data_IF_620293069028
#
_entry.id   IF_620293069028
#
_cell.length_a   1.000
_cell.length_b   1.000
_cell.length_c   1.000
_cell.angle_alpha   90.00
_cell.angle_beta   90.00
_cell.angle_gamma   90.00
#
_symmetry.space_group_name_H-M   'P 1'
#
loop_
_entity.id
_entity.type
_entity.pdbx_description
1 polymer ?
#
# COMPACT_ATOMS: atom_id res chain seq x y z
N UNK A 1 -15.03 -21.97 -17.78
CA UNK A 1 -14.38 -20.68 -17.99
C UNK A 1 -15.24 -20.28 -16.66
N UNK A 2 -13.89 -19.81 -16.10
CA UNK A 2 -13.96 -19.40 -14.70
C UNK A 2 -13.37 -17.98 -14.82
N UNK A 3 -13.03 -17.01 -15.33
CA UNK A 3 -11.82 -16.36 -15.18
C UNK A 3 -12.54 -14.95 -14.91
N UNK A 4 -13.79 -14.42 -14.99
CA UNK A 4 -13.60 -13.13 -14.32
C UNK A 4 -13.94 -12.48 -12.97
N UNK A 5 -14.00 -13.27 -12.36
CA UNK A 5 -14.51 -13.16 -10.47
C UNK A 5 -13.01 -12.62 -10.21
N UNK A 6 -11.91 -13.14 -10.15
CA UNK A 6 -10.85 -13.15 -9.64
C UNK A 6 -10.29 -11.63 -10.26
N UNK A 7 -10.15 -11.50 -11.10
CA UNK A 7 -9.72 -10.28 -11.90
C UNK A 7 -10.19 -8.52 -10.95
N UNK A 8 -11.37 -8.91 -11.10
CA UNK A 8 -12.59 -8.02 -10.08
C UNK A 8 -12.47 -7.63 -8.81
N UNK A 9 -12.05 -9.29 -7.97
CA UNK A 9 -11.78 -9.26 -6.62
C UNK A 9 -10.17 -8.50 -6.29
N UNK A 10 -9.45 -8.72 -7.64
CA UNK A 10 -7.99 -7.80 -7.58
C UNK A 10 -7.75 -6.71 -7.38
N UNK A 11 -9.01 -6.05 -8.28
CA UNK A 11 -9.20 -4.83 -8.31
C UNK A 11 -9.90 -4.03 -7.28
N UNK A 12 -10.54 -4.74 -6.32
CA UNK A 12 -11.32 -4.29 -5.15
C UNK A 12 -10.54 -3.97 -4.22
N UNK A 13 -9.42 -5.04 -4.27
CA UNK A 13 -8.62 -4.67 -3.17
C UNK A 13 -7.97 -4.30 -3.34
N UNK A 14 -6.93 -3.97 -4.89
CA UNK A 14 -6.54 -2.82 -5.08
C UNK A 14 -6.78 -1.48 -4.76
N UNK A 15 -8.52 -0.99 -4.81
CA UNK A 15 -8.69 0.47 -4.42
C UNK A 15 -9.21 0.40 -3.19
N UNK A 16 -9.56 -0.98 -1.96
CA UNK A 16 -9.24 -0.69 -1.17
C UNK A 16 -7.57 -0.80 -0.33
N UNK A 17 -6.65 -0.65 -0.50
CA UNK A 17 -5.49 -0.63 -0.82
C UNK A 17 -5.03 0.98 -1.31
N UNK A 18 -5.31 0.97 -2.01
CA UNK A 18 -5.09 3.07 -2.44
C UNK A 18 -6.02 3.83 -1.37
N UNK A 19 -7.36 3.48 -0.82
CA UNK A 19 -8.12 4.55 0.07
C UNK A 19 -7.69 4.19 1.61
N UNK A 20 -7.42 3.26 1.78
CA UNK A 20 -6.31 2.81 2.78
C UNK A 20 -5.08 3.71 3.26
N UNK A 21 -3.81 3.60 2.20
CA UNK A 21 -2.86 4.65 1.86
C UNK A 21 -2.80 6.17 2.03
N UNK A 22 -4.64 6.43 1.54
CA UNK A 22 -3.98 7.94 1.03
C UNK A 22 -5.16 8.49 2.21
N UNK A 23 -6.47 7.69 2.93
CA UNK A 23 -7.33 8.09 3.38
C UNK A 23 -7.57 7.60 4.85
N UNK A 24 -7.75 6.31 4.72
CA UNK A 24 -8.38 6.19 6.11
C UNK A 24 -7.21 5.35 7.15
N UNK A 25 -5.94 5.11 6.90
CA UNK A 25 -4.95 4.62 8.04
C UNK A 25 -4.48 5.61 8.29
N UNK A 26 -4.70 5.46 9.81
CA UNK A 26 -4.21 7.13 10.65
C UNK A 26 -3.16 6.22 11.37
N UNK A 27 -1.63 7.05 11.90
CA UNK A 27 -1.88 8.20 10.38
C UNK A 27 -1.97 7.50 8.61
N UNK A 28 -2.09 8.46 7.96
CA UNK A 28 -1.99 8.38 6.73
C UNK A 28 -0.91 7.74 6.14
N UNK A 29 -0.83 7.13 5.57
CA UNK A 29 0.68 6.44 4.55
C UNK A 29 1.33 7.65 3.27
N UNK A 30 0.20 8.37 3.23
CA UNK A 30 0.79 9.79 2.59
C UNK A 30 1.11 10.40 2.98
N UNK A 31 1.19 10.46 4.39
CA UNK A 31 1.92 12.00 4.96
C UNK A 31 3.42 11.94 5.17
N UNK A 32 3.60 10.87 4.79
CA UNK A 32 4.85 10.02 5.60
C UNK A 32 5.85 9.22 4.19
N UNK A 33 5.17 9.03 3.47
CA UNK A 33 5.93 7.88 2.39
C UNK A 33 5.40 8.93 0.64
N UNK A 34 6.24 8.77 0.27
CA UNK A 34 6.72 9.25 -1.77
C UNK A 34 5.69 7.80 -2.10
N UNK A 35 4.74 8.13 -2.94
CA UNK A 35 4.52 6.84 -3.50
C UNK A 35 4.00 7.52 -5.11
N UNK A 36 4.02 7.62 -6.20
CA UNK A 36 3.94 8.48 -7.17
C UNK A 36 2.45 7.99 -7.74
N UNK A 37 2.19 6.66 -7.72
CA UNK A 37 1.02 6.11 -8.10
C UNK A 37 -0.67 6.39 -7.23
N UNK A 38 0.21 6.45 -5.86
CA UNK A 38 -0.86 7.37 -5.40
C UNK A 38 -0.59 8.61 -5.25
N UNK A 39 0.08 9.68 -6.21
CA UNK A 39 0.16 11.05 -6.21
C UNK A 39 0.69 11.93 -4.78
N UNK A 40 1.69 11.09 -3.94
CA UNK A 40 2.20 11.63 -2.86
C UNK A 40 3.60 11.50 -2.62
N UNK A 41 3.95 12.54 -1.63
CA UNK A 41 5.34 13.10 -1.81
C UNK A 41 6.14 13.17 -0.60
N UNK A 42 5.27 12.84 0.55
CA UNK A 42 5.94 12.04 2.24
C UNK A 42 7.20 11.85 2.45
N UNK A 43 7.78 12.81 3.14
CA UNK A 43 9.65 12.73 2.96
C UNK A 43 9.78 12.11 4.32
N UNK A 44 9.68 11.42 5.27
CA UNK A 44 9.53 11.18 6.78
C UNK A 44 10.35 9.96 6.79
N UNK A 45 9.52 8.86 5.89
CA UNK A 45 9.96 7.34 5.55
C UNK A 45 10.25 7.48 4.05
N UNK A 46 10.88 6.21 3.86
CA UNK A 46 11.39 6.28 2.43
C UNK A 46 10.51 6.28 1.10
N UNK A 47 10.95 6.45 0.03
CA UNK A 47 10.28 6.64 -1.30
C UNK A 47 10.26 5.67 -1.74
N UNK A 48 8.40 5.10 -1.40
CA UNK A 48 8.21 3.60 -2.20
C UNK A 48 8.50 3.24 -3.25
N UNK A 49 8.31 4.02 -4.43
CA UNK A 49 8.58 4.31 -5.70
C UNK A 49 10.13 3.14 -5.79
N UNK A 50 11.40 4.00 -4.83
CA UNK A 50 12.88 3.26 -5.01
C UNK A 50 12.65 2.05 -4.15
N UNK A 51 12.36 2.43 -3.24
CA UNK A 51 12.54 0.87 -1.91
C UNK A 51 11.98 -0.42 -3.12
N UNK A 52 10.49 -0.47 -3.35
CA UNK A 52 9.78 -1.71 -4.27
C UNK A 52 9.99 -2.49 -3.13
N UNK A 53 9.03 -2.06 -2.29
CA UNK A 53 8.45 -3.70 -1.17
C UNK A 53 8.21 -4.36 -1.77
N UNK A 54 8.52 -5.72 -1.56
CA UNK A 54 7.12 -6.96 -1.47
C UNK A 54 6.18 -6.75 -0.47
N UNK A 55 5.03 -7.06 -1.09
CA UNK A 55 3.30 -7.25 0.03
C UNK A 55 4.07 -8.17 1.35
N UNK A 56 4.28 -9.25 1.49
CA UNK A 56 5.14 -9.34 2.47
C UNK A 56 5.81 -8.94 3.39
N UNK A 57 6.94 -7.91 3.37
CA UNK A 57 7.53 -6.89 4.04
C UNK A 57 7.05 -5.98 4.38
N UNK A 58 6.18 -5.65 3.38
CA UNK A 58 4.80 -4.62 3.79
C UNK A 58 3.97 -4.70 4.98
N UNK A 59 3.23 -5.61 4.68
CA UNK A 59 2.49 -6.07 5.97
C UNK A 59 3.31 -6.43 7.31
N UNK A 60 4.24 -6.80 6.92
CA UNK A 60 5.56 -7.18 8.41
C UNK A 60 5.72 -5.55 8.86
N UNK A 61 5.68 -4.36 8.46
CA UNK A 61 5.74 -3.30 8.54
C UNK A 61 4.75 -2.65 9.25
N UNK A 62 3.40 -2.87 8.43
CA UNK A 62 2.14 -2.03 9.51
C UNK A 62 2.16 -3.05 10.52
N UNK A 63 2.03 -4.61 10.52
CA UNK A 63 1.39 -5.35 11.78
C UNK A 63 2.40 -4.86 13.11
N UNK A 64 3.80 -4.77 12.62
CA UNK A 64 4.47 -4.63 13.58
C UNK A 64 5.01 -3.09 14.53
N UNK A 65 5.17 -2.15 13.24
CA UNK A 65 5.75 -1.06 13.10
C UNK A 65 7.18 -1.32 12.62
N UNK A 66 8.05 -0.20 12.41
CA UNK A 66 9.51 -0.12 12.33
C UNK A 66 9.61 1.19 12.39
N UNK A 67 10.91 1.66 13.38
CA UNK A 67 11.68 2.45 13.94
C UNK A 67 10.35 3.68 14.26
N UNK A 68 10.70 4.81 13.66
CA UNK A 68 9.42 5.80 13.58
C UNK A 68 7.70 5.21 13.31
N UNK A 69 7.90 4.63 12.37
CA UNK A 69 6.60 3.85 12.00
C UNK A 69 5.78 3.02 13.13
N UNK A 70 4.28 3.92 13.19
CA UNK A 70 3.82 2.80 13.98
C UNK A 70 2.81 1.65 13.50
N UNK A 71 2.66 0.59 14.29
CA UNK A 71 2.24 0.00 14.04
C UNK A 71 0.30 -0.04 13.65
N UNK A 72 -0.07 -0.51 13.14
CA UNK A 72 -1.69 -0.49 12.74
C UNK A 72 -2.32 -1.58 12.61
N UNK A 73 -1.45 -2.54 13.66
CA UNK A 73 -2.61 -3.92 14.15
C UNK A 73 -3.70 -3.98 14.95
N UNK A 74 -4.09 -2.64 15.17
CA UNK A 74 -5.21 -2.65 16.31
C UNK A 74 -6.12 -1.11 15.68
N UNK A 75 -5.27 -0.66 14.56
CA UNK A 75 -6.53 0.12 13.78
C UNK A 75 -6.97 -0.37 12.34
N UNK A 76 -6.36 -1.47 12.00
CA UNK A 76 -6.54 -2.44 10.54
C UNK A 76 -7.25 -3.36 10.99
N UNK A 77 -7.79 -4.00 10.05
CA UNK A 77 -8.00 -5.70 10.14
C UNK A 77 -6.95 -6.32 9.37
N UNK A 78 -6.56 -7.94 9.27
CA UNK A 78 -5.86 -8.03 8.66
C UNK A 78 -6.49 -8.13 6.77
N UNK A 79 -7.42 -7.99 6.56
CA UNK A 79 -7.92 -7.66 4.93
C UNK A 79 -7.38 -6.70 4.70
N UNK A 80 -7.76 -5.61 5.50
CA UNK A 80 -7.30 -4.52 5.12
C UNK A 80 -5.51 -3.92 4.95
N UNK A 81 -5.40 -4.66 6.01
CA UNK A 81 -3.49 -5.04 6.04
C UNK A 81 -2.74 -5.41 4.95
N UNK A 82 -3.56 -6.46 3.80
CA UNK A 82 -3.44 -7.64 3.55
C UNK A 82 -3.50 -6.36 1.70
N UNK A 83 -5.19 -5.89 1.75
CA UNK A 83 -5.47 -5.32 0.49
C UNK A 83 -4.14 -4.03 0.76
N UNK A 84 -3.51 -3.33 1.69
CA UNK A 84 -2.74 -2.16 1.56
C UNK A 84 -1.84 -2.81 1.24
N UNK A 85 -1.16 -4.00 1.82
CA UNK A 85 0.22 -4.44 1.40
C UNK A 85 0.56 -4.50 -0.18
N UNK A 86 -0.53 -5.53 -0.74
CA UNK A 86 -0.54 -5.70 -2.16
C UNK A 86 -0.51 -4.38 -2.92
N UNK A 87 -1.35 -3.06 -2.65
CA UNK A 87 -1.92 -2.08 -3.42
C UNK A 87 -0.28 -1.43 -3.41
N UNK A 88 0.68 -1.23 -2.01
CA UNK A 88 1.97 -0.60 -2.14
C UNK A 88 2.84 -1.06 -2.73
N UNK A 89 2.65 -2.56 -2.67
CA UNK A 89 4.04 -3.53 -3.92
C UNK A 89 3.25 -3.49 -4.86
N UNK A 90 2.35 -3.56 -5.36
CA UNK A 90 2.00 -3.29 -7.02
C UNK A 90 2.41 -1.98 -7.55
N UNK A 91 1.98 -0.64 -6.66
CA UNK A 91 1.96 0.51 -6.88
C UNK A 91 3.31 1.02 -7.21
N UNK A 92 4.59 0.41 -6.13
CA UNK A 92 5.98 0.92 -6.01
C UNK A 92 6.31 0.08 -7.55
N UNK A 93 6.25 -0.79 -8.11
CA UNK A 93 6.15 -1.80 -9.20
C UNK A 93 6.24 -0.73 -10.40
N UNK A 94 4.99 0.21 -10.48
CA UNK A 94 4.62 0.30 -11.41
C UNK A 94 4.91 1.76 -11.43
N UNK A 95 5.54 2.19 -10.94
CA UNK A 95 6.65 3.67 -11.07
C UNK A 95 7.00 3.79 -12.09
N UNK A 96 7.93 2.96 -13.31
CA UNK A 96 8.34 2.46 -14.31
C UNK A 96 7.78 2.31 -15.19
N UNK A 97 6.38 2.10 -15.57
CA UNK A 97 5.37 1.63 -16.61
C UNK A 97 5.07 3.25 -17.10
N UNK A 98 5.27 3.93 -18.55
CA UNK A 98 5.22 4.74 -18.91
C UNK A 98 3.51 4.94 -18.94
N UNK A 99 2.99 5.97 -18.12
CA UNK A 99 1.90 6.17 -18.05
C UNK A 99 0.56 5.99 -19.05
N UNK A 100 -0.55 5.67 -18.97
CA UNK A 100 -1.89 5.61 -19.88
C UNK A 100 -1.72 7.20 -20.72
#
# INVERSE_FOLDING_TARGET
MALPVAAADDAAQLALGQKLFTQTATPSCRLCHTLRHAGTEGAVGPVLDELKPNSRRVAAALRNGLGQMPSYKSTLSNDEIEALALYVAKASAQANAPGK
#
